data_IF_566765144808
#
_entry.id   IF_566765144808
#
_cell.length_a   1.000
_cell.length_b   1.000
_cell.length_c   1.000
_cell.angle_alpha   90.00
_cell.angle_beta   90.00
_cell.angle_gamma   90.00
#
_symmetry.space_group_name_H-M   'P 1'
#
loop_
_entity.id
_entity.type
_entity.pdbx_description
1 polymer ?
#
# COMPACT_ATOMS: atom_id res chain seq x y z
N UNK A 1 -57.33 11.64 -51.51
CA UNK A 1 -56.57 12.61 -50.76
C UNK A 1 -56.31 12.89 -49.00
N UNK A 2 -57.73 12.67 -48.31
CA UNK A 2 -56.89 12.37 -46.74
C UNK A 2 -56.18 11.65 -46.07
N UNK A 3 -55.83 10.13 -46.81
CA UNK A 3 -54.34 9.45 -46.60
C UNK A 3 -53.32 9.98 -46.59
N UNK A 4 -53.05 10.33 -47.66
CA UNK A 4 -51.99 11.59 -48.14
C UNK A 4 -51.26 12.13 -46.48
N UNK A 5 -52.48 13.38 -46.22
CA UNK A 5 -52.27 14.08 -45.34
C UNK A 5 -51.83 13.36 -43.85
N UNK A 6 -52.69 12.50 -43.46
CA UNK A 6 -52.77 11.77 -41.97
C UNK A 6 -51.11 11.15 -42.44
N UNK A 7 -50.70 10.50 -43.05
CA UNK A 7 -49.28 9.83 -43.45
C UNK A 7 -48.44 11.24 -43.11
N UNK A 8 -48.48 12.38 -43.45
CA UNK A 8 -47.80 13.04 -43.23
C UNK A 8 -47.75 13.96 -41.90
N UNK A 9 -48.97 14.15 -41.60
CA UNK A 9 -49.24 13.90 -39.55
C UNK A 9 -48.26 12.97 -38.90
N UNK A 10 -48.46 11.75 -38.73
CA UNK A 10 -48.28 10.48 -38.28
C UNK A 10 -46.10 10.47 -38.81
N UNK A 11 -45.66 11.25 -39.78
CA UNK A 11 -44.38 11.09 -39.91
C UNK A 11 -44.04 12.38 -39.30
N UNK A 12 -44.63 13.52 -39.26
CA UNK A 12 -43.78 14.65 -38.55
C UNK A 12 -44.39 14.22 -36.76
N UNK A 13 -45.12 13.49 -36.27
CA UNK A 13 -45.30 13.28 -34.99
C UNK A 13 -44.30 11.69 -34.72
N UNK A 14 -44.06 11.25 -35.94
CA UNK A 14 -42.71 10.41 -35.59
C UNK A 14 -41.08 11.13 -35.43
N UNK A 15 -40.99 11.79 -36.40
CA UNK A 15 -39.83 12.86 -36.34
C UNK A 15 -39.78 13.47 -34.89
N UNK A 16 -41.04 14.03 -34.59
CA UNK A 16 -40.79 14.99 -33.19
C UNK A 16 -40.26 14.09 -31.99
N UNK A 17 -40.86 12.63 -32.12
CA UNK A 17 -40.54 11.85 -31.27
C UNK A 17 -38.92 11.39 -31.20
N UNK A 18 -38.69 10.84 -32.15
CA UNK A 18 -37.08 11.01 -32.40
C UNK A 18 -36.30 11.74 -32.34
N UNK A 19 -36.61 12.52 -32.42
CA UNK A 19 -35.86 14.92 -32.20
C UNK A 19 -35.73 14.50 -30.61
N UNK A 20 -36.72 13.90 -29.89
CA UNK A 20 -36.87 14.28 -28.29
C UNK A 20 -36.06 13.02 -27.62
N UNK A 21 -36.16 11.71 -28.37
CA UNK A 21 -35.52 10.46 -27.21
C UNK A 21 -34.28 10.34 -28.02
N UNK A 22 -33.21 10.70 -28.66
CA UNK A 22 -31.89 10.46 -28.97
C UNK A 22 -31.37 11.60 -28.24
N UNK A 23 -31.56 13.20 -28.11
CA UNK A 23 -30.84 13.80 -27.12
C UNK A 23 -30.66 12.96 -25.66
N UNK A 24 -31.31 12.48 -25.58
CA UNK A 24 -31.76 11.78 -23.28
C UNK A 24 -31.02 10.57 -23.79
N UNK A 25 -31.07 9.67 -25.07
CA UNK A 25 -30.18 8.76 -25.30
C UNK A 25 -28.74 9.07 -24.99
N UNK A 26 -28.44 9.77 -25.74
CA UNK A 26 -26.74 10.68 -26.25
C UNK A 26 -26.34 11.11 -24.37
N UNK A 27 -28.00 11.90 -23.55
CA UNK A 27 -27.17 12.04 -22.07
C UNK A 27 -26.66 10.69 -21.40
N UNK A 28 -27.68 9.91 -21.49
CA UNK A 28 -27.61 9.08 -20.55
C UNK A 28 -26.31 7.50 -21.03
N UNK A 29 -26.18 7.91 -22.42
CA UNK A 29 -24.80 6.82 -23.54
C UNK A 29 -23.71 7.87 -22.63
N UNK A 30 -23.64 9.34 -22.35
CA UNK A 30 -22.61 10.31 -21.67
C UNK A 30 -22.47 10.02 -20.19
N UNK A 31 -23.43 10.21 -19.58
CA UNK A 31 -23.23 9.66 -18.22
C UNK A 31 -22.88 8.07 -17.67
N UNK A 32 -23.24 6.85 -18.51
CA UNK A 32 -22.65 6.05 -18.84
C UNK A 32 -21.22 6.01 -19.01
N UNK A 33 -20.62 6.73 -19.74
CA UNK A 33 -18.92 6.58 -20.17
C UNK A 33 -18.63 7.61 -19.10
N UNK A 34 -19.14 8.39 -18.42
CA UNK A 34 -18.78 9.50 -17.76
C UNK A 34 -18.35 8.91 -16.60
N UNK A 35 -19.28 7.39 -15.82
CA UNK A 35 -19.38 6.76 -15.10
C UNK A 35 -18.30 5.50 -15.33
N UNK A 36 -17.90 4.96 -16.21
CA UNK A 36 -16.64 3.90 -16.63
C UNK A 36 -15.39 4.87 -16.87
N UNK A 37 -15.49 6.62 -16.91
CA UNK A 37 -14.12 7.33 -17.09
C UNK A 37 -13.55 7.59 -15.72
N UNK A 38 -14.85 7.44 -15.09
CA UNK A 38 -14.17 7.82 -13.08
C UNK A 38 -13.98 6.40 -12.35
N UNK A 39 -12.95 5.18 -13.24
CA UNK A 39 -13.20 4.37 -12.86
C UNK A 39 -11.54 4.85 -11.83
N UNK A 40 -11.72 4.58 -10.94
CA UNK A 40 -10.65 3.99 -9.93
C UNK A 40 -9.61 3.52 -10.49
N UNK A 41 -8.65 4.23 -11.28
CA UNK A 41 -8.02 3.44 -11.96
C UNK A 41 -6.24 4.37 -11.92
N UNK A 42 -6.56 4.94 -10.58
CA UNK A 42 -5.29 5.62 -10.29
C UNK A 42 -4.84 5.71 -9.00
N UNK A 43 -5.85 5.01 -8.12
CA UNK A 43 -5.62 4.34 -6.68
C UNK A 43 -4.27 4.22 -6.25
N UNK A 44 -3.06 4.72 -5.45
CA UNK A 44 -2.02 4.10 -4.87
C UNK A 44 -2.61 2.64 -3.93
N UNK A 45 -2.13 1.56 -4.61
CA UNK A 45 -2.07 0.50 -3.54
C UNK A 45 -0.73 0.18 -3.00
N UNK A 46 -1.03 0.09 -1.61
CA UNK A 46 0.23 -0.23 -0.52
C UNK A 46 0.32 -1.38 0.35
N UNK A 47 0.78 -2.28 -0.08
CA UNK A 47 1.04 -3.40 0.51
C UNK A 47 2.13 -3.24 2.05
N UNK A 48 1.82 -3.64 2.73
CA UNK A 48 3.00 -3.46 4.36
C UNK A 48 2.51 -5.14 5.08
N UNK A 49 3.50 -5.15 5.16
CA UNK A 49 3.83 -6.64 6.37
C UNK A 49 4.96 -6.33 7.20
N UNK A 50 4.67 -6.46 8.18
CA UNK A 50 5.40 -6.60 9.74
C UNK A 50 6.22 -7.57 9.68
N UNK A 51 6.90 -7.27 10.64
CA UNK A 51 7.69 -9.09 11.36
C UNK A 51 6.44 -10.02 12.58
N UNK A 52 6.22 -8.82 13.01
CA UNK A 52 4.48 -9.08 13.88
C UNK A 52 3.88 -7.98 14.53
N UNK A 53 2.42 -7.99 14.24
CA UNK A 53 1.63 -6.92 14.70
C UNK A 53 1.36 -7.36 16.33
N UNK A 54 2.58 -8.19 17.30
CA UNK A 54 1.50 -8.45 18.38
C UNK A 54 2.46 -7.07 19.52
N UNK A 55 3.45 -6.11 18.58
CA UNK A 55 4.20 -5.30 19.50
C UNK A 55 3.43 -3.66 18.82
N UNK A 56 3.13 -3.14 20.04
CA UNK A 56 2.41 -1.88 19.73
C UNK A 56 3.42 -0.49 19.30
N UNK A 57 4.38 -1.05 19.02
CA UNK A 57 5.79 -0.53 17.83
C UNK A 57 4.91 -0.53 16.70
N UNK A 58 4.57 -1.39 15.82
CA UNK A 58 4.26 -1.72 14.64
C UNK A 58 2.77 -1.57 14.19
N UNK A 59 2.35 -1.18 15.36
CA UNK A 59 0.83 -0.18 15.45
C UNK A 59 0.83 1.09 15.15
N UNK A 60 1.43 1.20 15.82
CA UNK A 60 2.26 2.83 15.74
C UNK A 60 2.60 3.29 14.26
N UNK A 61 3.41 2.96 13.83
CA UNK A 61 3.85 2.98 12.75
C UNK A 61 2.38 2.47 11.59
N UNK A 62 1.71 1.31 11.59
CA UNK A 62 0.97 1.32 10.40
C UNK A 62 -0.34 2.74 10.85
N UNK A 63 -0.66 2.71 12.00
CA UNK A 63 -1.64 4.24 12.13
C UNK A 63 -1.73 4.95 11.38
N UNK A 64 0.20 5.68 11.52
CA UNK A 64 0.12 6.71 11.12
C UNK A 64 0.65 6.64 9.15
N UNK A 65 1.37 5.23 9.10
CA UNK A 65 0.84 4.80 7.26
C UNK A 65 0.04 4.98 6.86
N UNK A 66 -1.04 4.72 7.55
CA UNK A 66 -2.83 4.43 7.01
C UNK A 66 -3.35 5.92 6.79
N UNK A 67 -3.33 6.28 8.50
CA UNK A 67 -3.58 7.65 8.54
C UNK A 67 -3.23 9.12 7.04
N UNK A 68 -1.90 9.08 6.76
CA UNK A 68 -1.44 9.58 5.72
C UNK A 68 -1.85 9.26 4.11
N UNK A 69 -2.19 7.63 4.33
CA UNK A 69 -2.43 7.10 2.95
C UNK A 69 -4.02 7.43 2.35
N UNK A 70 -5.21 7.35 3.93
CA UNK A 70 -6.19 7.56 3.48
C UNK A 70 -6.33 9.60 2.74
N UNK A 71 -5.44 9.94 3.68
CA UNK A 71 -5.40 11.58 3.39
C UNK A 71 -4.89 11.77 1.95
N UNK A 72 -3.98 11.09 1.23
CA UNK A 72 -3.75 10.67 0.25
C UNK A 72 -4.67 10.04 -0.84
N UNK A 73 -5.81 9.47 -0.47
CA UNK A 73 -6.59 8.62 -1.36
C UNK A 73 -5.70 7.33 -1.57
N UNK A 74 -4.54 6.79 -0.60
CA UNK A 74 -4.38 5.55 -1.13
C UNK A 74 -4.61 4.32 -0.55
N UNK A 75 -4.63 3.20 -0.84
CA UNK A 75 -5.44 1.97 -0.13
C UNK A 75 -4.01 1.56 0.59
N UNK A 76 -4.42 1.07 2.08
CA UNK A 76 -3.41 0.13 2.69
C UNK A 76 -3.91 -1.24 2.68
N UNK A 77 -3.23 -2.40 2.43
CA UNK A 77 -3.13 -3.57 2.73
C UNK A 77 -2.37 -4.23 3.89
N UNK A 78 -2.38 -4.24 4.61
CA UNK A 78 -1.92 -4.52 5.89
C UNK A 78 -2.13 -6.41 6.03
N UNK A 79 -1.12 -6.67 6.78
CA UNK A 79 -0.82 -8.33 6.55
C UNK A 79 0.17 -8.54 8.35
N UNK A 80 -0.12 -9.64 8.56
CA UNK A 80 0.60 -10.12 10.02
C UNK A 80 1.32 -11.19 9.84
N UNK A 81 2.63 -11.37 9.44
CA UNK A 81 2.91 -13.15 9.29
C UNK A 81 3.52 -13.89 10.38
N UNK A 82 3.10 -12.76 11.77
CA UNK A 82 3.57 -13.79 12.78
C UNK A 82 4.60 -14.35 13.40
N UNK A 83 5.83 -13.69 12.78
CA UNK A 83 7.23 -13.99 12.78
C UNK A 83 7.55 -15.19 12.07
N UNK A 84 6.80 -15.86 11.22
CA UNK A 84 7.17 -16.71 9.95
C UNK A 84 7.46 -16.20 8.55
N UNK A 85 8.91 -16.43 8.49
CA UNK A 85 9.05 -15.96 7.33
C UNK A 85 8.27 -16.63 5.86
N UNK A 86 7.78 -17.94 6.16
CA UNK A 86 7.18 -18.59 4.30
C UNK A 86 5.89 -17.69 4.56
N UNK A 87 4.98 -17.19 5.80
CA UNK A 87 3.38 -16.87 5.50
C UNK A 87 4.00 -15.42 5.10
N UNK A 88 5.22 -14.73 5.48
CA UNK A 88 5.69 -13.29 5.05
C UNK A 88 5.63 -13.60 3.40
N UNK A 89 6.66 -14.21 3.09
CA UNK A 89 6.77 -14.52 2.30
C UNK A 89 5.79 -14.67 1.19
N UNK A 90 4.60 -15.70 1.67
CA UNK A 90 3.40 -15.74 0.76
C UNK A 90 2.76 -14.78 0.41
N UNK A 91 2.62 -13.78 1.94
CA UNK A 91 2.00 -12.27 1.80
C UNK A 91 2.66 -11.30 0.46
N UNK A 92 3.92 -11.20 0.30
CA UNK A 92 4.75 -10.37 -0.82
C UNK A 92 3.93 -11.02 -1.77
N UNK A 93 4.21 -12.56 -2.44
CA UNK A 93 3.18 -12.56 -3.27
C UNK A 93 1.95 -12.68 -3.51
N UNK A 94 1.39 -12.04 -2.75
CA UNK A 94 -0.33 -11.96 -2.61
C UNK A 94 -0.33 -10.10 -3.13
N UNK A 95 0.68 -9.23 -2.53
CA UNK A 95 0.97 -7.91 -2.94
C UNK A 95 1.20 -8.35 -4.47
N UNK A 96 1.95 -8.99 -5.00
CA UNK A 96 2.35 -8.60 -6.08
C UNK A 96 1.03 -9.17 -7.16
N UNK A 97 0.47 -10.31 -6.91
CA UNK A 97 -1.08 -10.59 -7.27
C UNK A 97 -1.45 -9.10 -7.40
N UNK A 98 -1.83 -8.81 -6.40
CA UNK A 98 -2.68 -7.51 -6.23
C UNK A 98 -2.12 -6.23 -6.83
N UNK A 99 -1.20 -6.57 -7.50
CA UNK A 99 -0.36 -4.70 -8.15
C UNK A 99 -0.31 -4.06 -7.49
N UNK A 100 0.03 -4.35 -6.52
CA UNK A 100 0.21 -3.14 -5.62
C UNK A 100 1.34 -2.56 -6.13
N UNK A 101 1.30 -1.22 -5.68
CA UNK A 101 2.18 0.03 -6.00
C UNK A 101 3.68 -0.03 -5.40
N UNK A 102 3.55 -0.56 -4.36
CA UNK A 102 4.78 0.11 -3.35
C UNK A 102 4.37 -1.61 -1.83
N UNK A 103 5.73 -1.80 -1.91
CA UNK A 103 5.95 -2.81 -0.78
C UNK A 103 6.34 -2.10 0.58
N UNK A 104 5.71 -2.06 1.54
CA UNK A 104 6.39 -1.18 2.90
C UNK A 104 6.74 -2.36 3.79
N UNK A 105 7.85 -3.00 4.09
CA UNK A 105 8.15 -4.24 4.38
C UNK A 105 9.18 -3.59 5.98
N UNK A 106 8.55 -4.59 6.96
CA UNK A 106 9.59 -4.62 8.34
C UNK A 106 9.88 -6.19 7.91
N UNK A 107 11.12 -7.30 7.54
CA UNK A 107 11.30 -8.27 7.91
C UNK A 107 11.54 -9.49 9.06
N UNK A 108 10.70 -10.61 8.86
CA UNK A 108 11.22 -10.98 10.02
C UNK A 108 12.47 -11.63 10.51
N UNK A 109 12.97 -11.80 9.47
CA UNK A 109 14.45 -11.79 9.38
C UNK A 109 14.92 -11.72 7.80
N UNK A 110 16.31 -10.36 8.31
CA UNK A 110 16.93 -9.90 7.28
C UNK A 110 17.53 -10.62 5.95
N UNK A 111 17.82 -11.64 6.64
CA UNK A 111 18.79 -12.46 5.33
C UNK A 111 17.90 -13.55 5.13
N UNK A 112 16.39 -13.90 5.31
CA UNK A 112 15.45 -14.51 5.22
C UNK A 112 15.51 -14.79 3.63
N UNK A 113 16.17 -16.05 2.96
CA UNK A 113 15.75 -16.69 1.63
C UNK A 113 14.73 -16.51 1.14
N UNK A 114 13.78 -17.12 1.85
CA UNK A 114 12.22 -17.08 1.06
C UNK A 114 11.63 -15.76 0.72
N UNK A 115 11.69 -14.44 1.61
CA UNK A 115 11.32 -13.09 1.80
C UNK A 115 12.24 -12.45 0.69
N UNK A 116 13.36 -12.83 0.49
CA UNK A 116 14.65 -11.96 -0.54
C UNK A 116 13.68 -12.52 -1.96
N UNK A 117 13.79 -13.70 -2.19
CA UNK A 117 13.49 -14.69 -3.43
C UNK A 117 11.66 -14.01 -4.08
N UNK A 118 10.89 -13.69 -3.08
CA UNK A 118 9.25 -12.88 -3.40
C UNK A 118 9.66 -11.61 -3.29
N UNK A 119 10.42 -10.54 -2.51
CA UNK A 119 11.07 -9.34 -3.01
C UNK A 119 11.59 -9.02 -4.17
N UNK A 120 12.62 -9.96 -4.71
CA UNK A 120 13.06 -10.34 -6.10
C UNK A 120 12.09 -9.94 -7.13
N UNK A 121 11.29 -11.05 -7.07
CA UNK A 121 9.61 -11.40 -7.80
C UNK A 121 8.87 -9.97 -8.00
N UNK A 122 8.22 -9.32 -7.01
CA UNK A 122 7.85 -8.12 -6.55
C UNK A 122 8.52 -7.17 -7.49
N UNK A 123 9.93 -6.80 -7.37
CA UNK A 123 10.62 -5.81 -7.99
C UNK A 123 10.66 -5.81 -9.53
N UNK A 124 10.81 -7.22 -10.38
CA UNK A 124 10.70 -7.73 -11.40
C UNK A 124 9.24 -6.97 -12.07
N UNK A 125 8.36 -6.59 -11.41
CA UNK A 125 7.22 -6.32 -11.99
C UNK A 125 6.66 -5.37 -11.41
N UNK A 126 7.71 -4.05 -11.34
CA UNK A 126 8.08 -2.92 -11.19
C UNK A 126 7.53 -1.77 -9.69
N UNK A 127 7.28 -3.12 -8.52
CA UNK A 127 6.75 -2.92 -7.24
C UNK A 127 8.28 -1.96 -7.09
N UNK A 128 7.66 -1.02 -5.81
CA UNK A 128 8.57 -0.45 -5.10
C UNK A 128 8.66 -0.76 -3.87
N UNK A 129 9.96 -0.86 -3.24
CA UNK A 129 10.31 -1.59 -1.50
C UNK A 129 11.45 -0.75 -0.86
N UNK A 130 10.56 -0.57 0.64
CA UNK A 130 10.54 0.48 1.28
C UNK A 130 10.81 -0.85 2.79
N UNK A 131 11.71 -0.94 2.70
CA UNK A 131 12.38 -1.69 4.29
C UNK A 131 12.35 -0.43 5.81
N UNK A 132 11.68 -1.17 6.57
CA UNK A 132 11.66 -0.41 7.73
C UNK A 132 11.98 -0.66 8.97
N UNK A 133 12.64 -0.17 10.31
CA UNK A 133 13.24 -0.99 11.43
C UNK A 133 14.09 -2.12 11.27
N UNK A 134 14.42 -2.62 10.23
CA UNK A 134 15.01 -4.16 10.10
C UNK A 134 15.22 -3.23 8.57
N UNK A 135 16.79 -3.89 8.37
CA UNK A 135 17.44 -4.14 7.14
C UNK A 135 17.66 -5.17 6.76
N UNK A 136 17.67 -5.07 5.00
CA UNK A 136 17.46 -5.93 4.36
C UNK A 136 18.70 -6.99 3.83
N UNK A 137 19.53 -7.94 4.39
CA UNK A 137 20.39 -8.03 3.78
C UNK A 137 20.80 -8.76 2.21
N UNK A 138 21.69 -8.54 1.41
CA UNK A 138 21.91 -9.02 0.24
C UNK A 138 20.73 -8.51 -0.04
N UNK A 139 19.70 -7.53 -0.23
CA UNK A 139 19.16 -6.68 -0.88
C UNK A 139 18.73 -5.62 -0.47
N UNK A 140 19.09 -4.44 -1.77
CA UNK A 140 19.63 -3.27 -1.64
C UNK A 140 17.62 -2.92 -2.17
N UNK A 141 16.85 -1.72 -0.70
CA UNK A 141 15.73 -1.62 -1.19
C UNK A 141 15.59 -0.06 -1.97
N UNK A 142 14.50 0.08 -2.51
CA UNK A 142 14.01 1.49 -3.19
C UNK A 142 14.36 2.42 -2.08
N UNK A 143 13.66 2.25 -1.07
CA UNK A 143 14.41 3.10 0.21
C UNK A 143 14.25 2.18 1.83
N UNK A 144 15.28 3.05 2.52
CA UNK A 144 15.15 2.60 3.96
C UNK A 144 15.09 3.27 5.25
N UNK A 145 14.17 3.24 5.69
CA UNK A 145 13.74 3.60 6.86
C UNK A 145 14.04 3.05 8.32
N UNK A 146 15.30 2.97 8.79
CA UNK A 146 15.86 2.87 10.29
C UNK A 146 16.36 4.03 10.97
N UNK A 147 16.21 3.72 12.40
CA UNK A 147 16.80 4.29 13.97
C UNK A 147 18.25 4.25 13.53
N UNK A 148 19.03 4.99 13.36
CA UNK A 148 20.95 5.31 13.80
C UNK A 148 20.74 4.97 15.44
N UNK A 149 21.03 2.90 15.42
CA UNK A 149 20.90 2.27 16.93
C UNK A 149 22.23 2.74 17.67
N UNK A 150 22.82 3.26 16.84
CA UNK A 150 24.27 3.50 17.31
C UNK A 150 24.37 5.07 18.53
N UNK A 151 23.91 5.94 17.39
CA UNK A 151 23.40 6.76 18.16
C UNK A 151 22.69 7.03 19.39
N UNK A 152 21.88 6.29 19.73
CA UNK A 152 20.40 6.50 20.31
C UNK A 152 20.99 5.52 21.55
N UNK A 153 22.12 4.61 21.55
CA UNK A 153 23.18 3.68 22.79
C UNK A 153 24.04 5.20 22.80
N UNK A 154 25.08 6.07 21.90
CA UNK A 154 25.46 7.08 22.47
C UNK A 154 24.33 8.21 23.61
N UNK A 155 23.25 7.70 22.73
CA UNK A 155 22.14 9.42 23.79
C UNK A 155 21.87 8.66 25.23
N UNK A 156 21.13 7.26 25.04
CA UNK A 156 21.43 6.46 26.19
C UNK A 156 22.53 6.42 27.66
N UNK A 157 23.80 6.40 26.71
CA UNK A 157 24.90 6.23 28.00
C UNK A 157 25.17 7.45 28.45
N UNK A 158 25.02 8.85 27.49
CA UNK A 158 25.25 10.45 27.84
C UNK A 158 24.25 10.34 28.97
N UNK A 159 23.59 10.24 29.25
CA UNK A 159 21.63 10.04 30.13
C UNK A 159 22.51 9.88 31.10
N UNK A 160 22.43 8.78 31.35
CA UNK A 160 22.87 8.06 32.32
C UNK A 160 24.42 8.33 33.22
N UNK A 161 25.26 9.27 32.39
CA UNK A 161 26.51 9.48 33.22
C UNK A 161 26.16 10.57 33.52
N UNK A 162 25.26 11.88 33.32
CA UNK A 162 24.46 12.65 33.80
C UNK A 162 23.75 12.67 35.19
N UNK A 163 23.63 10.92 35.66
CA UNK A 163 22.61 10.57 36.68
C UNK A 163 23.58 10.07 38.01
N UNK A 164 24.98 9.35 37.35
CA UNK A 164 25.47 8.84 38.14
C UNK A 164 27.21 9.04 38.23
N UNK A 165 28.43 9.47 38.30
CA UNK A 165 29.52 8.96 38.23
C UNK A 165 30.29 7.67 37.91
N UNK A 166 29.33 7.11 38.68
CA UNK A 166 29.68 5.71 38.59
C UNK A 166 28.56 4.82 38.81
N UNK A 167 28.48 3.41 38.18
CA UNK A 167 27.63 2.67 38.43
C UNK A 167 27.92 0.99 37.93
N UNK A 168 26.89 0.59 38.53
CA UNK A 168 27.41 -1.18 37.44
C UNK A 168 26.44 -1.33 37.15
N UNK A 169 26.64 -1.49 35.40
CA UNK A 169 25.49 -1.99 34.34
C UNK A 169 25.25 -2.84 34.25
N UNK A 170 23.64 -3.35 34.08
CA UNK A 170 23.42 -4.69 33.23
C UNK A 170 22.71 -4.23 31.99
N UNK A 171 23.54 -5.09 31.11
CA UNK A 171 22.81 -4.75 29.46
C UNK A 171 21.76 -6.26 29.62
N UNK A 172 20.91 -5.67 29.06
CA UNK A 172 20.11 -7.01 28.67
C UNK A 172 20.02 -6.62 26.92
N UNK A 173 20.36 -7.82 26.60
CA UNK A 173 19.42 -8.31 25.10
C UNK A 173 18.84 -9.33 25.08
N UNK A 174 18.09 -8.98 23.78
CA UNK A 174 18.17 -10.36 22.84
C UNK A 174 18.82 -11.47 22.74
N UNK A 175 19.02 -13.07 22.47
CA UNK A 175 19.76 -13.53 22.26
C UNK A 175 19.47 -13.67 20.64
N UNK A 176 21.21 -13.28 20.25
CA UNK A 176 21.79 -13.28 18.54
C UNK A 176 21.49 -12.21 17.86
N UNK A 177 21.22 -10.67 18.81
CA UNK A 177 21.43 -9.70 18.38
C UNK A 177 22.94 -9.26 18.59
N UNK A 178 23.18 -8.77 17.61
CA UNK A 178 24.98 -8.49 17.20
C UNK A 178 25.10 -6.53 17.63
N UNK A 179 25.08 -6.59 18.91
CA UNK A 179 25.41 -5.40 19.38
C UNK A 179 26.60 -4.49 18.95
#
# INVERSE_FOLDING_TARGET
MKGKEERKELLKWLIKRVLLVIPVACILLWIYAVCQTSSIKDQTKIGVTYMTMNNEFYKSIHSEISRIADEKGALVYVRDPELDEKRQSQQIDDFCAQKVNVIVINPVKGDSQPILRALKKARKQGIKIIAVDTQLKHFKPDASIVSDNYQAGVLIAKELMKRSSNARILLLEHKGTVS
#
